data_IF_386117310680
#
_entry.id   IF_386117310680
#
_cell.length_a   1.000
_cell.length_b   1.000
_cell.length_c   1.000
_cell.angle_alpha   90.00
_cell.angle_beta   90.00
_cell.angle_gamma   90.00
#
_symmetry.space_group_name_H-M   'P 1'
#
loop_
_entity.id
_entity.type
_entity.pdbx_description
1 polymer ?
#
# COMPACT_ATOMS: atom_id res chain seq x y z
N UNK A 1 45.56 8.70 -63.26
CA UNK A 1 44.07 8.06 -63.73
C UNK A 1 43.94 7.31 -63.03
N UNK A 2 42.92 7.55 -61.71
CA UNK A 2 42.14 6.28 -61.52
C UNK A 2 40.86 6.83 -62.13
N UNK A 3 40.44 5.63 -62.49
CA UNK A 3 38.72 5.57 -63.14
C UNK A 3 38.24 5.16 -62.36
N UNK A 4 37.52 5.87 -61.68
CA UNK A 4 36.58 6.12 -60.22
C UNK A 4 35.37 5.18 -60.67
N UNK A 5 35.85 3.97 -60.25
CA UNK A 5 35.07 2.41 -60.07
C UNK A 5 33.76 2.43 -59.65
N UNK A 6 33.36 4.14 -58.75
CA UNK A 6 32.06 4.52 -58.29
C UNK A 6 31.15 4.79 -59.93
N UNK A 7 31.93 5.60 -60.83
CA UNK A 7 31.38 5.79 -61.92
C UNK A 7 31.11 4.50 -63.08
N UNK A 8 31.67 3.20 -63.07
CA UNK A 8 31.36 2.07 -63.93
C UNK A 8 29.98 1.65 -63.37
N UNK A 9 29.92 1.61 -61.95
CA UNK A 9 29.21 0.59 -60.68
C UNK A 9 27.73 1.80 -61.77
N UNK A 10 27.54 2.78 -61.94
CA UNK A 10 26.38 3.51 -61.73
C UNK A 10 26.48 3.99 -63.45
N UNK A 11 26.79 3.44 -64.00
CA UNK A 11 26.71 2.97 -65.45
C UNK A 11 25.70 1.78 -65.74
N UNK A 12 26.64 0.74 -65.17
CA UNK A 12 25.89 -0.75 -64.96
C UNK A 12 24.60 -0.36 -64.59
N UNK A 13 24.11 0.25 -64.01
CA UNK A 13 22.99 0.12 -62.65
C UNK A 13 21.90 1.16 -63.16
N UNK A 14 22.39 1.75 -64.63
CA UNK A 14 21.29 2.08 -65.10
C UNK A 14 19.93 1.63 -65.55
N UNK A 15 18.90 1.98 -64.95
CA UNK A 15 17.79 0.95 -65.13
C UNK A 15 16.91 0.27 -64.38
N UNK A 16 17.77 0.16 -63.12
CA UNK A 16 17.26 -0.84 -61.76
C UNK A 16 16.89 0.49 -61.22
N UNK A 17 15.60 -0.02 -60.91
CA UNK A 17 14.89 1.25 -59.65
C UNK A 17 14.49 0.26 -58.46
N UNK A 18 15.22 1.30 -57.58
CA UNK A 18 15.34 1.08 -55.81
C UNK A 18 14.14 0.72 -55.37
N UNK A 19 14.10 -0.47 -54.77
CA UNK A 19 12.89 -1.08 -53.93
C UNK A 19 13.41 -0.08 -52.99
N UNK A 20 12.11 0.36 -52.65
CA UNK A 20 11.53 1.31 -51.58
C UNK A 20 10.97 0.18 -49.96
N UNK A 21 12.14 -0.18 -49.30
CA UNK A 21 11.81 -0.85 -48.37
C UNK A 21 11.17 -0.11 -46.94
N UNK A 22 9.87 -0.32 -46.61
CA UNK A 22 9.85 0.61 -45.32
C UNK A 22 10.61 0.23 -43.80
N UNK A 23 11.30 0.98 -43.24
CA UNK A 23 12.04 0.48 -42.27
C UNK A 23 11.55 -0.51 -41.05
N UNK A 24 10.51 -0.44 -40.84
CA UNK A 24 9.20 -1.30 -39.85
C UNK A 24 8.23 -2.26 -40.75
N UNK A 25 8.28 -3.73 -40.23
CA UNK A 25 7.41 -4.52 -41.01
C UNK A 25 5.87 -4.06 -40.07
N UNK A 26 4.84 -4.32 -40.96
CA UNK A 26 3.96 -4.35 -40.27
C UNK A 26 3.66 -5.40 -39.92
N UNK A 27 3.23 -5.93 -38.63
CA UNK A 27 3.25 -7.25 -37.69
C UNK A 27 1.88 -7.36 -37.55
N UNK A 28 0.53 -6.47 -38.15
CA UNK A 28 -0.61 -6.05 -37.46
C UNK A 28 -0.43 -5.95 -36.12
N UNK A 29 -2.42 -6.25 -36.08
CA UNK A 29 -2.35 -6.05 -34.09
C UNK A 29 -2.76 -7.28 -33.87
N UNK A 30 -2.34 -7.96 -32.33
CA UNK A 30 -2.12 -9.07 -32.21
C UNK A 30 -3.61 -9.51 -31.65
N UNK A 31 -3.99 -10.49 -32.52
CA UNK A 31 -5.38 -11.65 -32.38
C UNK A 31 -5.67 -11.53 -30.79
N UNK A 32 -6.34 -10.84 -30.34
CA UNK A 32 -6.50 -11.58 -28.81
C UNK A 32 -7.54 -12.88 -28.72
N UNK A 33 -6.67 -13.72 -28.36
CA UNK A 33 -6.88 -14.74 -28.06
C UNK A 33 -8.27 -15.00 -26.65
N UNK A 34 -9.27 -15.47 -27.62
CA UNK A 34 -10.58 -15.26 -26.43
C UNK A 34 -10.49 -16.66 -25.83
N UNK A 35 -9.86 -17.73 -25.81
CA UNK A 35 -9.49 -18.52 -24.77
C UNK A 35 -8.58 -18.13 -23.52
N UNK A 36 -7.55 -17.33 -24.12
CA UNK A 36 -6.66 -16.96 -22.78
C UNK A 36 -6.89 -15.73 -21.99
N UNK A 37 -8.55 -14.82 -23.06
CA UNK A 37 -9.75 -13.96 -22.38
C UNK A 37 -10.34 -14.50 -21.18
N UNK A 38 -10.90 -15.89 -21.66
CA UNK A 38 -11.66 -16.97 -20.42
C UNK A 38 -10.87 -17.24 -19.31
N UNK A 39 -9.78 -18.09 -19.72
CA UNK A 39 -8.87 -18.24 -18.72
C UNK A 39 -8.34 -17.33 -17.67
N UNK A 40 -7.71 -16.24 -18.30
CA UNK A 40 -7.45 -15.24 -17.24
C UNK A 40 -9.02 -14.23 -16.46
N UNK A 41 -10.07 -14.52 -17.26
CA UNK A 41 -11.33 -14.25 -16.05
C UNK A 41 -11.71 -15.19 -15.29
N UNK A 42 -11.35 -16.40 -15.93
CA UNK A 42 -11.97 -17.82 -14.31
C UNK A 42 -10.60 -17.70 -13.46
N UNK A 43 -9.49 -17.55 -13.70
CA UNK A 43 -8.03 -17.07 -12.74
C UNK A 43 -8.46 -15.85 -11.93
N UNK A 44 -9.13 -14.78 -11.97
CA UNK A 44 -9.64 -13.36 -11.19
C UNK A 44 -10.21 -14.10 -10.25
N UNK A 45 -11.37 -14.82 -11.16
CA UNK A 45 -12.50 -15.18 -9.66
C UNK A 45 -11.89 -16.15 -8.47
N UNK A 46 -11.34 -17.17 -9.29
CA UNK A 46 -10.17 -18.15 -8.79
C UNK A 46 -9.39 -16.96 -7.12
N UNK A 47 -9.80 -16.42 -7.38
CA UNK A 47 -9.34 -15.82 -5.90
C UNK A 47 -9.66 -16.38 -4.53
N UNK A 48 -8.36 -17.15 -4.57
CA UNK A 48 -8.36 -18.05 -2.79
C UNK A 48 -8.56 -17.58 -2.15
N UNK A 49 -10.09 -17.64 -1.70
CA UNK A 49 -10.47 -17.04 -0.31
C UNK A 49 -10.15 -17.33 0.68
N UNK A 50 -8.71 -17.36 1.12
CA UNK A 50 -7.95 -17.89 2.18
C UNK A 50 -8.85 -16.99 3.45
N UNK A 51 -9.74 -17.59 4.12
CA UNK A 51 -9.96 -17.06 5.37
C UNK A 51 -9.21 -16.74 5.85
N UNK A 52 -8.56 -15.71 6.22
CA UNK A 52 -7.14 -14.97 6.92
C UNK A 52 -8.01 -15.08 8.51
N UNK A 53 -8.27 -15.78 9.62
CA UNK A 53 -8.39 -15.68 10.73
C UNK A 53 -7.48 -14.77 11.88
N UNK A 54 -7.50 -13.21 12.08
CA UNK A 54 -6.84 -12.03 12.34
C UNK A 54 -7.38 -12.13 13.59
N UNK A 55 -8.54 -12.35 13.76
CA UNK A 55 -8.93 -12.76 15.49
C UNK A 55 -9.45 -11.11 15.94
N UNK A 56 -9.10 -9.66 15.01
CA UNK A 56 -10.15 -8.97 15.20
C UNK A 56 -11.71 -8.99 15.36
N UNK A 57 -12.19 -8.16 15.85
CA UNK A 57 -14.04 -7.98 16.06
C UNK A 57 -14.65 -6.81 15.44
N UNK A 58 -15.47 -7.38 14.36
CA UNK A 58 -16.50 -5.92 14.19
C UNK A 58 -17.79 -6.01 14.54
N UNK A 59 -17.74 -7.21 16.01
CA UNK A 59 -18.54 -7.02 16.36
C UNK A 59 -19.01 -5.88 17.14
N UNK A 60 -18.64 -4.88 17.78
CA UNK A 60 -18.63 -4.22 19.06
C UNK A 60 -17.17 -2.80 18.15
N UNK A 61 -18.07 -2.24 17.02
CA UNK A 61 -17.09 -1.17 16.95
C UNK A 61 -16.97 0.25 18.15
N UNK A 62 -16.32 0.80 18.01
CA UNK A 62 -16.31 1.97 19.07
C UNK A 62 -16.40 3.03 18.23
N UNK A 63 -17.86 3.33 18.22
CA UNK A 63 -18.23 5.01 17.35
C UNK A 63 -17.05 6.10 17.77
N UNK A 64 -16.43 6.59 16.93
CA UNK A 64 -15.70 7.87 17.21
C UNK A 64 -16.26 9.07 16.25
N UNK A 65 -15.76 10.58 16.13
CA UNK A 65 -15.93 10.76 15.26
C UNK A 65 -15.24 11.98 14.40
N UNK A 66 -15.23 12.60 13.18
CA UNK A 66 -14.73 12.73 12.22
C UNK A 66 -13.06 13.44 13.26
N UNK A 67 -13.34 14.49 13.60
CA UNK A 67 -12.82 15.35 14.85
C UNK A 67 -11.89 14.63 16.36
N UNK A 68 -12.90 13.85 16.39
CA UNK A 68 -12.43 13.19 17.65
C UNK A 68 -10.60 12.74 17.72
N UNK A 69 -9.96 13.14 18.77
CA UNK A 69 -8.18 13.00 18.54
C UNK A 69 -8.74 11.21 19.43
N UNK A 70 -8.22 10.55 18.69
CA UNK A 70 -7.21 9.16 19.29
C UNK A 70 -6.45 8.87 20.38
N UNK A 71 -6.76 8.54 21.41
CA UNK A 71 -5.70 8.41 22.31
C UNK A 71 -5.77 6.82 22.53
N UNK A 72 -4.87 6.07 23.01
CA UNK A 72 -4.91 4.93 23.52
C UNK A 72 -3.85 4.24 24.08
N UNK A 73 -3.64 3.63 25.26
CA UNK A 73 -2.65 2.80 25.89
C UNK A 73 -2.77 1.62 26.43
N UNK A 74 -2.16 0.20 26.02
CA UNK A 74 -1.89 -0.88 26.65
C UNK A 74 -1.52 -0.88 28.24
N UNK A 75 -2.10 -1.28 29.24
CA UNK A 75 -1.57 -1.77 30.80
C UNK A 75 -0.50 -1.83 30.64
N UNK A 76 0.59 -1.02 31.42
CA UNK A 76 2.22 -1.30 31.38
C UNK A 76 2.87 -0.09 30.81
N UNK A 77 2.54 0.38 29.32
CA UNK A 77 3.02 1.22 29.16
C UNK A 77 3.31 2.77 29.92
N UNK A 78 4.58 3.51 29.60
CA UNK A 78 5.23 4.60 30.57
C UNK A 78 4.63 5.48 29.85
N UNK A 79 3.53 6.52 30.61
CA UNK A 79 3.21 7.43 30.19
C UNK A 79 3.84 8.52 29.76
N UNK A 80 5.31 8.71 29.53
CA UNK A 80 6.11 9.05 29.20
C UNK A 80 6.58 8.88 27.90
N UNK A 81 6.17 7.61 27.26
CA UNK A 81 6.43 6.71 26.27
C UNK A 81 5.37 7.90 24.80
N UNK A 82 4.25 7.46 25.67
CA UNK A 82 3.16 8.02 25.29
C UNK A 82 2.79 9.38 24.85
N UNK A 83 3.46 10.58 26.10
CA UNK A 83 3.90 11.86 25.50
C UNK A 83 4.51 12.11 24.35
N UNK A 84 5.79 11.45 24.07
CA UNK A 84 6.75 11.54 23.34
C UNK A 84 5.94 11.27 22.11
N UNK A 85 5.05 10.28 22.04
CA UNK A 85 4.49 9.56 20.75
C UNK A 85 3.58 10.71 20.19
N UNK A 86 2.71 11.37 20.84
CA UNK A 86 1.59 12.18 20.95
C UNK A 86 2.57 13.59 20.59
N UNK A 87 3.58 13.72 21.50
CA UNK A 87 4.54 14.76 20.79
C UNK A 87 5.39 14.82 19.14
N UNK A 88 5.33 13.54 18.86
CA UNK A 88 5.65 13.44 17.44
C UNK A 88 7.44 13.25 17.32
N UNK A 89 7.87 12.95 18.72
CA UNK A 89 9.36 12.68 19.13
C UNK A 89 9.73 11.41 18.72
N UNK A 90 9.08 10.61 18.95
CA UNK A 90 9.39 8.92 18.35
C UNK A 90 8.81 9.10 16.88
N UNK A 91 10.02 8.69 16.14
CA UNK A 91 9.98 8.75 14.37
C UNK A 91 9.17 7.48 13.82
N UNK A 92 8.14 7.39 13.35
CA UNK A 92 7.61 6.75 12.50
C UNK A 92 8.62 6.00 11.42
N UNK A 93 8.42 5.18 11.21
CA UNK A 93 9.49 4.13 10.13
C UNK A 93 8.73 3.47 9.37
N UNK A 94 7.51 3.14 9.41
CA UNK A 94 6.49 2.64 8.73
C UNK A 94 5.35 3.86 8.51
N UNK A 95 4.84 3.46 7.23
CA UNK A 95 3.44 4.01 6.91
C UNK A 95 2.50 3.03 6.23
N UNK A 96 1.21 3.16 6.58
CA UNK A 96 -0.04 2.56 6.00
C UNK A 96 -0.80 3.91 5.55
N UNK A 97 -1.65 3.77 4.48
CA UNK A 97 -2.46 4.21 3.84
C UNK A 97 -3.66 3.41 4.11
N UNK A 98 -5.14 3.71 4.31
CA UNK A 98 -6.64 3.26 4.40
C UNK A 98 -7.46 3.86 3.84
N UNK A 99 -6.69 5.58 3.50
CA UNK A 99 -8.16 5.92 3.12
C UNK A 99 -8.59 5.58 1.89
N UNK A 100 -10.02 5.52 1.85
CA UNK A 100 -11.05 5.44 0.56
C UNK A 100 -11.01 3.93 0.50
N UNK A 101 -10.42 2.83 1.22
CA UNK A 101 -10.39 1.29 1.14
C UNK A 101 -12.06 1.02 2.16
N UNK A 102 -12.61 -0.15 1.34
CA UNK A 102 -13.05 -0.89 1.93
C UNK A 102 -13.17 -1.17 3.64
N UNK A 103 -13.63 -1.44 4.45
CA UNK A 103 -13.76 -1.69 5.91
C UNK A 103 -12.67 -3.20 5.74
N UNK A 104 -13.42 -4.64 4.59
CA UNK A 104 -12.79 -5.60 4.85
C UNK A 104 -11.08 -5.25 4.01
N UNK A 105 -11.28 -4.53 3.14
CA UNK A 105 -9.88 -4.48 2.30
C UNK A 105 -8.77 -3.75 3.43
N UNK A 106 -9.48 -2.65 4.32
CA UNK A 106 -8.88 -1.75 4.79
C UNK A 106 -8.03 -2.79 6.61
N UNK A 107 -8.97 -4.40 6.74
CA UNK A 107 -8.59 -4.75 7.77
C UNK A 107 -7.26 -6.36 7.48
N UNK A 108 -7.67 -6.26 5.87
CA UNK A 108 -6.51 -7.16 5.70
C UNK A 108 -4.84 -6.17 5.75
N UNK A 109 -5.51 -4.96 5.12
CA UNK A 109 -4.30 -4.37 4.81
C UNK A 109 -3.32 -3.57 6.06
N UNK A 110 -4.33 -3.69 7.04
CA UNK A 110 -3.89 -2.93 8.44
C UNK A 110 -3.24 -4.61 9.04
N UNK A 111 -4.05 -5.93 8.88
CA UNK A 111 -2.94 -6.66 9.53
C UNK A 111 -1.98 -6.95 9.01
N UNK A 112 -1.79 -7.35 7.84
CA UNK A 112 -0.55 -7.82 6.63
C UNK A 112 0.60 -6.61 7.48
N UNK A 113 0.07 -5.39 7.73
CA UNK A 113 0.78 -3.97 8.00
C UNK A 113 1.80 -4.30 9.19
N UNK A 114 1.06 -4.58 10.46
CA UNK A 114 1.41 -5.09 11.59
C UNK A 114 2.20 -6.11 11.80
N UNK A 115 2.02 -7.17 10.72
CA UNK A 115 2.74 -8.16 10.72
C UNK A 115 3.69 -8.11 10.13
N UNK A 116 4.04 -7.19 8.91
CA UNK A 116 5.38 -7.01 8.44
C UNK A 116 6.26 -6.02 9.55
N UNK A 117 5.64 -4.97 9.74
CA UNK A 117 5.86 -4.11 11.08
C UNK A 117 6.94 -4.91 12.05
N UNK A 118 6.26 -6.08 12.40
CA UNK A 118 6.94 -6.48 13.83
C UNK A 118 8.10 -7.35 13.16
N UNK A 119 8.22 -7.99 11.95
CA UNK A 119 9.17 -8.66 11.05
C UNK A 119 10.58 -7.34 11.16
N UNK A 120 10.04 -6.27 10.74
CA UNK A 120 11.16 -5.34 10.36
C UNK A 120 11.72 -4.15 11.69
N UNK A 121 11.06 -5.32 13.11
CA UNK A 121 11.59 -4.25 14.20
C UNK A 121 11.01 -2.77 14.44
N UNK A 122 9.82 -2.43 13.19
CA UNK A 122 9.41 -1.03 13.51
C UNK A 122 9.19 -0.79 14.66
N UNK A 123 9.23 0.48 15.57
CA UNK A 123 8.80 0.89 16.52
C UNK A 123 7.70 1.52 16.91
N UNK A 124 7.50 2.78 15.47
CA UNK A 124 6.34 3.45 15.50
C UNK A 124 5.90 3.57 13.52
N UNK A 125 4.92 3.37 13.68
CA UNK A 125 4.39 3.31 12.43
C UNK A 125 3.33 4.14 12.53
N UNK A 126 2.91 4.75 11.40
CA UNK A 126 1.79 5.81 11.06
C UNK A 126 0.73 4.98 10.07
N UNK A 127 -0.04 5.33 11.02
CA UNK A 127 -1.78 4.44 9.60
C UNK A 127 -2.67 6.05 9.43
N UNK A 128 -2.85 6.30 8.25
CA UNK A 128 -3.51 7.25 7.78
C UNK A 128 -4.79 6.69 7.55
N UNK A 129 -6.01 6.44 8.25
CA UNK A 129 -7.34 6.19 8.20
C UNK A 129 -8.33 7.36 7.39
N UNK A 130 -7.84 8.66 7.32
CA UNK A 130 -8.73 9.54 6.81
C UNK A 130 -9.57 9.98 8.00
N UNK A 131 -10.35 11.42 7.58
CA UNK A 131 -10.94 12.24 8.08
C UNK A 131 -12.29 12.21 7.86
N UNK A 132 -12.68 11.87 6.91
CA UNK A 132 -13.83 11.77 5.82
C UNK A 132 -15.23 11.88 6.76
N UNK A 133 -15.88 12.59 6.81
CA UNK A 133 -17.36 12.70 7.24
C UNK A 133 -17.84 12.98 5.37
N UNK A 134 -17.95 11.72 4.62
CA UNK A 134 -18.79 12.22 3.78
C UNK A 134 -19.88 12.69 3.70
N UNK A 135 -19.84 13.67 3.04
CA UNK A 135 -21.13 14.91 2.38
C UNK A 135 -22.41 14.26 2.20
N UNK A 136 -22.71 12.75 2.49
CA UNK A 136 -23.92 11.94 2.07
C UNK A 136 -24.27 11.81 3.78
N UNK A 137 -23.44 12.01 4.63
CA UNK A 137 -23.87 11.81 6.07
C UNK A 137 -23.32 10.10 6.50
N UNK A 138 -22.73 9.94 5.72
CA UNK A 138 -22.18 8.36 5.55
C UNK A 138 -20.86 8.45 7.26
N UNK A 139 -20.70 7.96 8.43
CA UNK A 139 -20.44 7.95 9.22
C UNK A 139 -18.51 7.51 8.70
N UNK A 140 -17.66 7.93 9.94
CA UNK A 140 -16.21 7.86 9.36
C UNK A 140 -16.19 6.34 9.83
N UNK A 141 -16.12 5.52 9.13
CA UNK A 141 -16.32 3.94 9.76
C UNK A 141 -15.09 3.51 10.02
N UNK A 142 -14.42 3.49 8.95
CA UNK A 142 -12.75 3.14 8.66
C UNK A 142 -11.83 3.74 10.30
N UNK A 143 -12.46 5.04 10.56
CA UNK A 143 -11.91 5.66 12.11
C UNK A 143 -12.22 4.92 13.25
N UNK A 144 -13.45 4.92 13.55
CA UNK A 144 -13.93 4.09 14.39
C UNK A 144 -13.44 2.03 14.37
N UNK A 145 -13.42 1.58 13.28
CA UNK A 145 -12.97 0.47 13.04
C UNK A 145 -11.26 0.04 13.07
N UNK A 146 -10.28 1.33 13.18
CA UNK A 146 -9.27 1.30 13.18
C UNK A 146 -8.64 1.48 14.57
N UNK A 147 -9.31 2.56 15.23
CA UNK A 147 -9.52 2.52 16.68
C UNK A 147 -10.12 1.28 17.28
N UNK A 148 -10.41 0.29 17.19
CA UNK A 148 -11.15 -0.89 17.71
C UNK A 148 -9.98 -2.10 17.56
N UNK A 149 -9.95 -1.96 16.43
CA UNK A 149 -8.82 -3.21 15.76
C UNK A 149 -7.33 -3.02 16.11
N UNK A 150 -7.13 -1.82 16.26
CA UNK A 150 -5.42 -1.47 17.09
C UNK A 150 -5.45 -1.94 18.55
N UNK A 151 -6.90 -1.68 18.78
CA UNK A 151 -6.76 -1.82 20.95
C UNK A 151 -6.71 -3.69 20.85
N UNK A 152 -7.25 -4.30 19.55
CA UNK A 152 -7.05 -6.00 20.07
C UNK A 152 -6.02 -6.31 19.43
N UNK A 153 -5.17 -5.65 18.69
CA UNK A 153 -3.88 -6.34 17.92
C UNK A 153 -2.72 -6.63 19.16
N UNK A 154 -2.08 -7.73 19.30
CA UNK A 154 -1.45 -8.25 19.98
C UNK A 154 -0.16 -7.17 20.18
N UNK A 155 0.44 -6.49 18.87
CA UNK A 155 1.48 -6.08 19.09
C UNK A 155 1.72 -4.68 19.38
N UNK A 156 0.38 -4.07 18.95
CA UNK A 156 -0.12 -2.47 19.82
C UNK A 156 0.30 -2.46 21.18
N UNK A 157 1.04 -1.96 21.68
CA UNK A 157 1.02 -1.01 22.62
C UNK A 157 0.29 0.28 23.34
N UNK A 158 0.09 1.19 22.08
CA UNK A 158 -0.89 2.59 22.08
C UNK A 158 -0.95 2.94 20.76
N UNK A 159 -1.86 4.11 20.96
CA UNK A 159 -1.64 4.89 19.48
C UNK A 159 -2.53 6.27 20.37
N UNK A 160 -2.01 7.43 19.12
CA UNK A 160 -2.54 8.49 19.50
C UNK A 160 -2.69 9.36 18.23
N UNK A 161 -3.55 10.00 17.59
CA UNK A 161 -3.74 11.10 16.55
C UNK A 161 -2.22 11.70 16.50
N UNK A 162 -2.25 11.90 15.27
CA UNK A 162 -0.98 12.80 14.40
C UNK A 162 -0.98 14.17 14.70
N UNK A 163 0.43 14.97 14.91
CA UNK A 163 0.34 16.08 14.91
C UNK A 163 -0.23 16.73 13.11
N UNK A 164 -0.54 17.73 13.24
CA UNK A 164 -1.42 18.38 11.93
C UNK A 164 -0.41 18.32 10.89
N UNK A 165 0.83 18.58 10.60
CA UNK A 165 1.87 18.16 9.42
C UNK A 165 2.09 16.74 9.30
N UNK A 166 1.00 15.70 9.94
CA UNK A 166 1.63 14.17 9.71
C UNK A 166 -0.21 13.67 9.50
N UNK A 167 -0.90 14.78 9.28
CA UNK A 167 -2.46 13.99 9.09
C UNK A 167 -3.42 14.30 10.41
N UNK A 168 -3.10 14.73 10.87
CA UNK A 168 -4.04 15.42 12.37
C UNK A 168 -4.44 14.23 12.98
N UNK A 169 -5.92 14.58 12.95
CA UNK A 169 -7.32 13.46 13.45
C UNK A 169 -7.26 12.46 12.52
N UNK A 170 -6.91 12.49 11.23
CA UNK A 170 -6.73 11.54 10.23
C UNK A 170 -6.22 10.68 10.53
N UNK A 171 -5.39 10.76 10.62
CA UNK A 171 -4.13 9.61 11.06
C UNK A 171 -3.52 9.08 12.69
N UNK A 172 -2.78 8.28 12.93
CA UNK A 172 -2.61 7.75 14.56
C UNK A 172 -1.24 7.13 14.26
N UNK A 173 -0.30 7.49 14.99
CA UNK A 173 0.87 7.11 15.31
C UNK A 173 0.67 5.99 16.09
N UNK A 174 1.25 4.68 15.48
CA UNK A 174 1.26 3.33 16.71
C UNK A 174 2.71 3.29 17.02
N UNK A 175 2.46 2.53 18.36
CA UNK A 175 3.77 1.99 19.10
C UNK A 175 3.18 0.70 18.91
N UNK A 176 4.38 -0.04 18.59
CA UNK A 176 4.63 -0.99 18.49
C UNK A 176 5.24 -2.11 19.74
N UNK A 177 5.41 -3.38 19.61
CA UNK A 177 6.18 -4.23 21.07
C UNK A 177 7.64 -4.57 20.01
N UNK A 178 8.29 -4.35 20.81
CA UNK A 178 9.79 -4.52 19.95
C UNK A 178 9.91 -6.20 20.17
N UNK A 179 9.56 -6.66 19.11
CA UNK A 179 10.46 -8.21 19.16
C UNK A 179 11.62 -8.57 19.35
N UNK A 180 12.57 -8.78 19.92
CA UNK A 180 13.94 -9.26 19.82
C UNK A 180 13.74 -10.34 19.39
N UNK A 181 14.65 -10.71 17.61
CA UNK A 181 14.29 -11.59 17.17
C UNK A 181 15.68 -12.32 18.04
N UNK A 182 15.63 -13.13 18.12
CA UNK A 182 16.69 -13.88 19.15
C UNK A 182 17.83 -14.29 18.13
N UNK A 183 19.29 -13.60 18.57
CA UNK A 183 20.35 -13.97 17.66
C UNK A 183 20.97 -12.51 17.11
N UNK A 184 20.48 -11.26 17.24
CA UNK A 184 21.33 -10.26 17.09
C UNK A 184 22.29 -9.23 18.00
N UNK A 185 22.42 -10.38 19.22
CA UNK A 185 23.30 -9.49 20.25
C UNK A 185 24.40 -10.45 20.47
N UNK A 186 25.01 -10.81 19.37
CA UNK A 186 26.78 -11.94 19.16
C UNK A 186 27.33 -11.40 18.42
#
# INVERSE_FOLDING_TARGET
MADDDFSLFHSEMRGVKRIKVEERADTGKPKADRQQLSSRQQNAILTQQTTTVDGLSDLFVIDVGPEDELYWARDGVQEGQMRKLKAGQIAFEGSLDLHGMSVETARATLWEFLAEAARFEVRCARVTHGKSARTDGRRPMIKSHVNTWLRQHPQVLGFTSCLAKHGGTGAVYVLLKRTMLEGRDE
#
